data_IF_645736502768
#
_entry.id   IF_645736502768
#
_cell.length_a   1.000
_cell.length_b   1.000
_cell.length_c   1.000
_cell.angle_alpha   90.00
_cell.angle_beta   90.00
_cell.angle_gamma   90.00
#
_symmetry.space_group_name_H-M   'P 1'
#
loop_
_entity.id
_entity.type
_entity.pdbx_description
1 polymer ?
#
# COMPACT_ATOMS: atom_id res chain seq x y z
N UNK A 1 -13.66 -0.63 22.89
CA UNK A 1 -13.70 -0.99 21.31
C UNK A 1 -12.65 -0.46 20.71
N UNK A 2 -11.72 -1.57 19.47
CA UNK A 2 -10.84 -1.76 18.97
C UNK A 2 -11.46 -1.09 17.41
N UNK A 3 -10.42 -0.28 16.90
CA UNK A 3 -10.97 -0.01 15.29
C UNK A 3 -9.96 -0.40 14.69
N UNK A 4 -10.06 -1.59 13.43
CA UNK A 4 -8.68 -2.40 12.90
C UNK A 4 -9.24 -2.13 11.32
N UNK A 5 -8.51 -1.39 10.71
CA UNK A 5 -8.25 -1.26 8.92
C UNK A 5 -7.88 -1.95 8.45
N UNK A 6 -7.72 -2.56 7.43
CA UNK A 6 -7.26 -3.55 6.96
C UNK A 6 -7.15 -3.39 5.02
N UNK A 7 -6.03 -2.82 4.58
CA UNK A 7 -5.80 -2.13 3.43
C UNK A 7 -4.88 -2.94 2.50
N UNK A 8 -6.02 -2.97 1.63
CA UNK A 8 -5.11 -4.12 0.12
C UNK A 8 -6.22 -4.07 -1.08
N UNK A 9 -5.85 -3.62 -1.80
CA UNK A 9 -6.40 -3.40 -3.00
C UNK A 9 -7.12 -5.33 -3.14
N UNK A 10 -6.33 -6.02 -3.39
CA UNK A 10 -6.35 -7.28 -3.38
C UNK A 10 -8.05 -8.04 -2.10
N UNK A 11 -8.89 -8.47 -2.85
CA UNK A 11 -9.91 -8.68 -1.56
C UNK A 11 -9.02 -10.28 -1.25
N UNK A 12 -8.72 -11.28 -1.64
CA UNK A 12 -8.11 -12.42 -1.06
C UNK A 12 -6.71 -12.07 0.53
N UNK A 13 -6.31 -11.27 -0.59
CA UNK A 13 -5.45 -10.52 0.71
C UNK A 13 -6.01 -9.54 2.07
N UNK A 14 -6.67 -9.07 1.66
CA UNK A 14 -7.27 -8.53 2.80
C UNK A 14 -8.30 -9.42 3.56
N UNK A 15 -9.28 -10.86 3.03
CA UNK A 15 -9.93 -11.97 3.70
C UNK A 15 -8.81 -12.90 4.55
N UNK A 16 -7.90 -13.07 4.09
CA UNK A 16 -6.28 -13.64 4.98
C UNK A 16 -6.29 -13.17 5.56
N UNK A 17 -5.97 -11.48 5.93
CA UNK A 17 -5.61 -10.64 6.95
C UNK A 17 -6.79 -10.50 7.93
N UNK A 18 -8.11 -10.65 7.74
CA UNK A 18 -9.08 -10.35 8.32
C UNK A 18 -9.58 -12.16 9.10
N UNK A 19 -9.35 -12.81 8.63
CA UNK A 19 -9.17 -14.25 9.65
C UNK A 19 -8.25 -14.35 10.40
N UNK A 20 -6.73 -13.76 10.37
CA UNK A 20 -6.14 -13.46 11.38
C UNK A 20 -6.32 -12.75 12.55
N UNK A 21 -6.77 -11.78 12.27
CA UNK A 21 -6.95 -10.40 13.13
C UNK A 21 -8.45 -11.33 14.08
N UNK A 22 -9.33 -11.96 13.06
CA UNK A 22 -10.38 -12.85 13.96
C UNK A 22 -9.54 -13.59 14.82
N UNK A 23 -8.99 -14.25 14.24
CA UNK A 23 -8.81 -15.52 15.48
C UNK A 23 -7.58 -15.36 16.54
N UNK A 24 -6.48 -14.05 16.64
CA UNK A 24 -5.86 -13.31 17.84
C UNK A 24 -6.67 -12.73 18.51
N UNK A 25 -8.34 -11.81 18.00
CA UNK A 25 -9.02 -11.06 18.89
C UNK A 25 -10.02 -12.06 19.94
N UNK A 26 -10.06 -13.24 19.40
CA UNK A 26 -10.78 -14.30 20.01
C UNK A 26 -9.97 -14.66 21.01
N UNK A 27 -8.80 -15.17 20.98
CA UNK A 27 -7.81 -15.43 22.18
C UNK A 27 -8.10 -14.51 23.18
N UNK A 28 -7.76 -12.85 22.72
CA UNK A 28 -7.82 -12.09 23.30
C UNK A 28 -9.07 -11.96 24.32
N UNK A 29 -10.20 -12.36 23.91
CA UNK A 29 -10.81 -11.83 24.40
C UNK A 29 -11.39 -12.59 25.41
N UNK A 30 -10.77 -13.69 25.61
CA UNK A 30 -10.64 -15.11 27.03
C UNK A 30 -10.23 -14.26 28.51
N UNK A 31 -9.03 -13.25 27.94
CA UNK A 31 -8.60 -12.12 29.09
C UNK A 31 -9.36 -11.01 29.29
N UNK A 32 -10.05 -10.56 28.69
CA UNK A 32 -10.69 -9.19 28.28
C UNK A 32 -12.11 -9.72 27.89
N UNK A 33 -12.94 -9.98 29.07
CA UNK A 33 -14.70 -10.20 28.88
C UNK A 33 -14.98 -8.83 28.44
N UNK A 34 -15.90 -8.62 27.59
CA UNK A 34 -16.44 -6.97 27.36
C UNK A 34 -15.40 -5.98 26.18
N UNK A 35 -14.55 -6.84 25.59
CA UNK A 35 -13.59 -6.36 24.75
C UNK A 35 -14.29 -6.66 23.29
N UNK A 36 -15.00 -4.87 22.36
CA UNK A 36 -14.96 -5.01 21.22
C UNK A 36 -14.30 -4.76 20.55
N UNK A 37 -14.42 -5.00 19.30
CA UNK A 37 -14.02 -4.88 17.97
C UNK A 37 -14.64 -4.88 16.50
N UNK A 38 -14.19 -3.53 15.76
CA UNK A 38 -15.09 -3.20 14.63
C UNK A 38 -13.44 -3.07 13.61
N UNK A 39 -13.79 -4.06 12.38
CA UNK A 39 -12.76 -4.47 11.32
C UNK A 39 -13.40 -3.26 10.06
N UNK A 40 -12.97 -2.54 9.59
CA UNK A 40 -13.11 -2.26 8.46
C UNK A 40 -11.83 -2.72 7.03
N UNK A 41 -12.65 -2.90 6.09
CA UNK A 41 -11.78 -3.62 4.92
C UNK A 41 -11.29 -1.98 4.31
N UNK A 42 -10.58 -1.77 3.61
CA UNK A 42 -10.54 -0.48 2.59
C UNK A 42 -9.57 -1.13 1.77
N UNK A 43 -10.32 -1.26 0.50
CA UNK A 43 -9.90 -1.48 -1.07
C UNK A 43 -9.67 -0.15 -2.03
N UNK A 44 -9.94 0.86 -2.01
CA UNK A 44 -9.85 1.79 -2.72
C UNK A 44 -8.45 2.27 -2.79
N UNK A 45 -7.48 2.51 -3.65
CA UNK A 45 -6.79 3.12 -3.77
C UNK A 45 -6.54 4.28 -3.26
N UNK A 46 -7.56 5.33 -3.27
CA UNK A 46 -7.04 6.58 -2.96
C UNK A 46 -7.42 6.49 -1.35
N UNK A 47 -8.28 5.80 -0.79
CA UNK A 47 -8.40 5.78 0.70
C UNK A 47 -7.00 4.92 1.13
N UNK A 48 -6.76 3.76 0.51
CA UNK A 48 -5.01 3.41 0.60
C UNK A 48 -3.82 4.56 0.96
N UNK A 49 -4.07 5.19 -0.10
CA UNK A 49 -3.04 6.35 0.04
C UNK A 49 -3.00 7.56 0.77
N UNK A 50 -4.08 7.59 1.56
CA UNK A 50 -4.08 7.99 2.70
C UNK A 50 -3.40 7.69 4.11
N UNK A 51 -3.04 6.17 3.80
CA UNK A 51 -2.22 5.26 5.50
C UNK A 51 -1.13 4.53 4.54
N UNK A 52 -1.24 4.23 3.00
CA UNK A 52 -0.08 3.72 2.62
C UNK A 52 0.33 4.14 1.09
N UNK A 53 1.52 4.28 0.73
CA UNK A 53 1.54 5.49 -0.35
C UNK A 53 2.19 4.34 -0.87
N UNK A 54 2.77 3.30 -1.80
CA UNK A 54 3.29 2.64 -2.54
C UNK A 54 4.10 3.14 -3.53
N UNK A 55 5.27 3.29 -3.64
CA UNK A 55 6.44 4.47 -4.80
C UNK A 55 6.45 3.49 -5.94
N UNK A 56 5.99 3.91 -6.62
CA UNK A 56 6.99 3.37 -7.86
C UNK A 56 7.89 3.25 -8.95
N UNK A 57 8.28 2.09 -8.60
CA UNK A 57 10.26 2.29 -8.68
C UNK A 57 10.90 1.17 -9.67
N UNK A 58 11.68 1.81 -10.45
CA UNK A 58 12.67 2.20 -10.17
C UNK A 58 11.92 3.77 -10.93
N UNK A 59 12.08 5.26 -10.43
CA UNK A 59 11.67 6.53 -10.82
C UNK A 59 12.73 7.27 -11.22
N UNK A 60 12.58 7.43 -12.44
CA UNK A 60 13.66 8.77 -13.01
C UNK A 60 13.06 10.03 -12.71
N UNK A 61 13.96 11.11 -12.51
CA UNK A 61 13.22 12.58 -12.47
C UNK A 61 14.36 13.37 -13.31
N UNK A 62 14.60 14.17 -14.39
CA UNK A 62 15.52 15.02 -14.40
C UNK A 62 14.54 16.74 -14.51
N UNK A 63 15.14 17.69 -13.73
CA UNK A 63 14.64 18.90 -14.04
C UNK A 63 13.46 18.78 -13.48
N UNK A 64 12.85 18.45 -12.33
CA UNK A 64 11.50 18.03 -11.95
C UNK A 64 10.53 17.14 -12.55
N UNK A 65 11.37 16.91 -13.52
CA UNK A 65 10.08 16.37 -14.57
C UNK A 65 10.44 15.07 -14.10
N UNK A 66 9.18 13.72 -14.26
CA UNK A 66 9.47 11.94 -14.25
C UNK A 66 9.87 11.85 -15.92
N UNK A 67 10.13 11.13 -16.06
CA UNK A 67 11.16 10.57 -17.36
C UNK A 67 10.95 9.01 -17.50
N UNK A 68 11.39 8.35 -15.91
CA UNK A 68 10.92 6.83 -16.48
C UNK A 68 9.77 6.56 -14.79
N UNK A 69 9.73 5.27 -14.73
CA UNK A 69 8.90 5.19 -13.77
C UNK A 69 8.48 3.59 -14.13
N UNK A 70 8.71 2.43 -12.96
CA UNK A 70 8.62 1.38 -12.81
C UNK A 70 9.21 0.49 -13.75
N UNK A 71 10.21 1.08 -14.69
CA UNK A 71 10.89 -0.32 -15.19
C UNK A 71 12.77 0.34 -15.13
N UNK A 72 13.20 -0.39 -15.54
CA UNK A 72 14.73 0.08 -15.93
C UNK A 72 14.93 0.58 -17.39
N UNK A 73 15.63 2.02 -17.44
CA UNK A 73 15.43 2.52 -18.85
C UNK A 73 16.60 2.15 -19.48
N UNK A 74 16.72 1.96 -21.27
CA UNK A 74 17.97 1.49 -21.87
C UNK A 74 19.11 2.78 -21.87
N UNK A 75 20.31 2.98 -22.14
CA UNK A 75 21.45 3.95 -21.90
C UNK A 75 20.72 4.53 -23.32
N UNK A 76 20.09 4.47 -24.69
CA UNK A 76 19.81 4.93 -25.37
C UNK A 76 19.06 6.32 -25.12
N UNK A 77 17.56 5.76 -24.06
CA UNK A 77 16.80 6.09 -23.40
C UNK A 77 17.16 7.55 -22.26
N UNK A 78 18.14 7.12 -21.73
CA UNK A 78 18.49 7.85 -20.61
C UNK A 78 19.43 9.12 -21.21
N UNK A 79 20.10 8.58 -22.35
CA UNK A 79 20.63 9.73 -23.41
C UNK A 79 20.19 10.77 -23.77
N UNK A 80 19.25 10.53 -24.67
CA UNK A 80 18.18 11.23 -25.18
C UNK A 80 17.61 11.94 -24.12
N UNK A 81 16.70 11.65 -23.14
CA UNK A 81 16.34 12.51 -22.00
C UNK A 81 17.24 13.81 -21.28
N UNK A 82 18.61 13.26 -20.98
CA UNK A 82 19.66 13.85 -20.20
C UNK A 82 19.77 15.30 -21.80
N UNK A 83 19.91 14.50 -22.62
CA UNK A 83 20.47 16.17 -24.22
C UNK A 83 18.99 16.38 -24.02
N UNK A 84 18.21 16.58 -23.43
CA UNK A 84 16.34 17.38 -23.64
C UNK A 84 16.59 18.38 -22.69
N UNK A 85 17.09 18.04 -21.22
CA UNK A 85 17.24 18.58 -20.20
C UNK A 85 19.03 19.52 -20.16
N UNK A 86 19.03 19.61 -20.92
CA UNK A 86 20.25 20.56 -21.21
C UNK A 86 20.13 21.76 -21.45
#
# INVERSE_FOLDING_TARGET
MLNVKILSIQYPERYVVRRMVAMAFQELQSGHPGLEMNITEIGDPGQICKYAFVIVLPTLVINEKVVCTGRFPTKEEVAAWLREAV
#
